data_IF_871665836305
#
_entry.id   IF_871665836305
#
_cell.length_a   1.000
_cell.length_b   1.000
_cell.length_c   1.000
_cell.angle_alpha   90.00
_cell.angle_beta   90.00
_cell.angle_gamma   90.00
#
_symmetry.space_group_name_H-M   'P 1'
#
loop_
_entity.id
_entity.type
_entity.pdbx_description
1 polymer ?
#
# COMPACT_ATOMS: atom_id res chain seq x y z
N UNK A 1 -16.01 -17.20 7.89
CA UNK A 1 -14.97 -16.47 8.03
C UNK A 1 -15.77 -14.93 7.44
N UNK A 2 -15.31 -13.99 7.76
CA UNK A 2 -15.39 -12.58 7.55
C UNK A 2 -14.71 -11.46 7.31
N UNK A 3 -14.72 -11.02 6.35
CA UNK A 3 -13.46 -9.54 6.06
C UNK A 3 -12.96 -8.95 7.46
N UNK A 4 -14.12 -8.87 8.26
CA UNK A 4 -13.76 -8.36 9.60
C UNK A 4 -12.37 -8.62 10.10
N UNK A 5 -12.44 -10.61 10.17
CA UNK A 5 -11.67 -11.18 11.07
C UNK A 5 -10.17 -11.22 10.10
N UNK A 6 -9.90 -10.78 8.91
CA UNK A 6 -8.89 -10.61 8.05
C UNK A 6 -8.24 -9.08 8.61
N UNK A 7 -9.23 -7.74 8.78
CA UNK A 7 -8.76 -6.68 9.48
C UNK A 7 -7.78 -7.32 10.81
N UNK A 8 -8.80 -7.91 11.60
CA UNK A 8 -8.23 -7.84 12.76
C UNK A 8 -6.69 -8.80 12.81
N UNK A 9 -6.57 -9.82 11.71
CA UNK A 9 -5.11 -10.92 11.55
C UNK A 9 -4.37 -9.65 11.35
N UNK A 10 -4.50 -9.36 10.06
CA UNK A 10 -3.45 -8.22 9.82
C UNK A 10 -3.16 -7.29 10.87
N UNK A 11 -4.26 -6.21 11.49
CA UNK A 11 -3.64 -5.64 12.48
C UNK A 11 -2.70 -6.27 13.62
N UNK A 12 -3.19 -7.54 13.89
CA UNK A 12 -2.06 -7.86 15.12
C UNK A 12 -1.04 -8.65 14.41
N UNK A 13 -0.86 -9.29 13.11
CA UNK A 13 0.73 -9.44 12.36
C UNK A 13 1.33 -8.33 12.19
N UNK A 14 0.82 -7.04 12.12
CA UNK A 14 2.07 -5.99 12.28
C UNK A 14 2.36 -5.61 13.16
N UNK A 15 1.77 -5.31 14.80
CA UNK A 15 1.77 -4.65 15.53
C UNK A 15 2.47 -5.35 16.36
N UNK A 16 2.74 -6.93 16.07
CA UNK A 16 2.88 -8.15 17.08
C UNK A 16 2.86 -8.28 18.48
N UNK A 17 1.59 -7.11 19.18
CA UNK A 17 0.74 -7.13 19.86
C UNK A 17 -0.20 -6.81 19.96
N UNK A 18 -1.07 -8.30 20.61
CA UNK A 18 -2.49 -7.95 20.94
C UNK A 18 -3.39 -6.56 21.21
N UNK A 19 -2.12 -5.71 22.23
CA UNK A 19 -3.15 -4.77 23.01
C UNK A 19 -2.58 -3.26 22.16
N UNK A 20 -1.61 -3.31 21.36
CA UNK A 20 -1.67 -2.33 20.45
C UNK A 20 -2.73 -2.31 19.07
N UNK A 21 -2.52 -3.67 18.76
CA UNK A 21 -3.37 -4.36 17.66
C UNK A 21 -4.84 -3.34 18.10
N UNK A 22 -5.22 -4.18 19.04
CA UNK A 22 -6.70 -3.87 19.40
C UNK A 22 -6.85 -2.08 20.22
N UNK A 23 -6.46 -1.66 20.40
CA UNK A 23 -5.71 -0.40 20.35
C UNK A 23 -6.25 0.65 19.20
N UNK A 24 -5.36 0.11 17.58
CA UNK A 24 -5.70 0.45 16.83
C UNK A 24 -7.11 0.38 16.22
N UNK A 25 -7.66 -0.58 16.45
CA UNK A 25 -8.34 -1.12 15.43
C UNK A 25 -9.96 -0.87 16.68
N UNK A 26 -9.93 0.13 17.89
CA UNK A 26 -10.61 0.55 18.73
C UNK A 26 -11.89 -0.39 19.42
N UNK A 27 -11.07 -1.93 19.96
CA UNK A 27 -11.66 -3.03 20.19
C UNK A 27 -10.86 -3.02 21.52
N UNK A 28 -11.56 -3.92 22.67
CA UNK A 28 -11.31 -4.57 24.14
C UNK A 28 -9.72 -5.84 22.96
N UNK A 29 -9.23 -5.88 24.55
CA UNK A 29 -8.41 -6.67 23.45
C UNK A 29 -8.66 -8.51 23.76
N UNK A 30 -9.40 -8.66 25.11
CA UNK A 30 -10.14 -9.95 25.23
C UNK A 30 -10.94 -10.42 23.79
N UNK A 31 -11.36 -9.37 23.02
CA UNK A 31 -12.54 -9.53 21.86
C UNK A 31 -11.67 -10.17 20.75
N UNK A 32 -10.86 -9.14 20.50
CA UNK A 32 -9.82 -9.62 19.27
C UNK A 32 -9.24 -10.79 19.23
N UNK A 33 -8.69 -11.01 20.61
CA UNK A 33 -7.80 -12.06 21.38
C UNK A 33 -8.65 -13.84 21.08
N UNK A 34 -10.35 -13.41 20.90
CA UNK A 34 -11.29 -14.31 20.90
C UNK A 34 -11.52 -14.53 19.31
N UNK A 35 -11.71 -13.31 18.49
CA UNK A 35 -12.14 -13.64 17.12
C UNK A 35 -10.57 -14.16 16.01
N UNK A 36 -9.52 -13.69 16.51
CA UNK A 36 -8.18 -14.76 15.97
C UNK A 36 -8.54 -16.05 16.37
N UNK A 37 -8.65 -16.65 17.76
CA UNK A 37 -8.71 -18.07 17.89
C UNK A 37 -10.11 -18.55 16.96
N UNK A 38 -11.40 -17.82 17.09
CA UNK A 38 -12.33 -18.10 16.32
C UNK A 38 -11.93 -18.32 14.83
N UNK A 39 -11.20 -17.15 14.07
CA UNK A 39 -10.64 -17.76 13.05
C UNK A 39 -9.87 -18.96 12.86
N UNK A 40 -8.91 -19.29 13.30
CA UNK A 40 -7.82 -20.00 13.79
C UNK A 40 -8.26 -21.78 13.75
N UNK A 41 -9.62 -21.51 14.72
CA UNK A 41 -10.33 -22.83 14.78
C UNK A 41 -11.29 -22.92 13.25
N UNK A 42 -11.79 -22.02 12.51
CA UNK A 42 -12.47 -21.76 11.51
C UNK A 42 -11.64 -22.64 10.11
N UNK A 43 -10.30 -22.44 10.75
CA UNK A 43 -9.16 -22.44 9.57
C UNK A 43 -8.59 -23.97 9.72
N UNK A 44 -8.80 -23.83 10.78
CA UNK A 44 -7.98 -25.44 11.71
C UNK A 44 -6.79 -25.47 11.45
N UNK A 45 -6.04 -24.31 11.35
CA UNK A 45 -4.26 -24.46 11.48
C UNK A 45 -4.37 -23.10 13.01
N UNK A 46 -3.24 -22.77 13.25
CA UNK A 46 -2.63 -21.71 14.24
C UNK A 46 -2.03 -21.05 12.89
N UNK A 47 -2.49 -19.67 12.85
CA UNK A 47 -1.39 -18.49 12.57
C UNK A 47 -0.42 -17.85 13.07
N UNK A 48 -0.34 -17.67 14.60
CA UNK A 48 0.03 -17.28 15.46
C UNK A 48 1.25 -17.81 16.09
N UNK A 49 1.97 -17.77 16.68
CA UNK A 49 2.79 -18.45 17.81
C UNK A 49 2.79 -17.52 18.42
N UNK A 50 2.35 -17.96 20.35
CA UNK A 50 2.56 -17.00 21.28
C UNK A 50 3.31 -17.72 22.39
N UNK A 51 4.43 -16.50 22.64
CA UNK A 51 5.55 -17.07 23.47
C UNK A 51 5.74 -15.64 24.24
N UNK A 52 7.01 -15.91 24.88
CA UNK A 52 7.55 -14.86 25.62
C UNK A 52 8.27 -13.42 25.27
N UNK A 53 8.63 -14.40 24.02
CA UNK A 53 9.14 -13.07 22.95
C UNK A 53 7.99 -12.16 22.78
N UNK A 54 6.28 -12.43 22.80
CA UNK A 54 5.53 -11.82 21.98
C UNK A 54 5.02 -12.55 20.83
N UNK A 55 4.38 -11.92 19.89
CA UNK A 55 3.73 -12.90 18.89
C UNK A 55 4.70 -12.34 17.52
N UNK A 56 4.54 -14.24 16.86
CA UNK A 56 5.23 -14.33 15.29
C UNK A 56 4.05 -14.94 14.47
N UNK A 57 4.51 -15.00 13.43
CA UNK A 57 3.89 -15.51 12.40
C UNK A 57 4.04 -17.32 12.36
N UNK A 58 2.83 -18.13 11.99
CA UNK A 58 3.47 -19.36 11.61
C UNK A 58 3.56 -19.24 10.08
N UNK A 59 4.16 -20.43 9.56
CA UNK A 59 4.15 -20.53 8.19
C UNK A 59 2.60 -20.25 7.26
N UNK A 60 1.89 -20.95 7.93
CA UNK A 60 0.46 -20.50 7.69
C UNK A 60 -0.36 -19.48 7.89
N UNK A 61 0.32 -18.40 8.61
CA UNK A 61 0.34 -17.09 9.20
C UNK A 61 0.55 -16.30 8.35
N UNK A 62 1.85 -16.39 7.90
CA UNK A 62 2.24 -15.53 6.46
C UNK A 62 1.70 -15.90 5.51
N UNK A 63 1.43 -16.81 5.26
CA UNK A 63 0.43 -17.04 3.60
C UNK A 63 -0.65 -16.34 3.74
N UNK A 64 -1.24 -16.38 4.33
CA UNK A 64 -3.23 -15.93 5.60
C UNK A 64 -2.67 -14.38 5.38
N UNK A 65 -1.81 -13.88 6.01
CA UNK A 65 -1.56 -12.30 5.78
C UNK A 65 -1.15 -11.93 4.37
N UNK A 66 -0.62 -12.53 3.63
CA UNK A 66 -0.50 -12.31 2.00
C UNK A 66 -2.11 -11.82 1.69
N UNK A 67 -2.80 -13.41 1.37
CA UNK A 67 -4.39 -13.37 1.27
C UNK A 67 -5.28 -12.64 1.84
N UNK A 68 -5.00 -12.62 2.97
CA UNK A 68 -5.99 -11.08 3.52
C UNK A 68 -5.71 -10.24 3.10
N UNK A 69 -4.35 -9.45 3.16
CA UNK A 69 -4.09 -8.20 2.69
C UNK A 69 -4.72 -8.17 1.00
N UNK A 70 -4.59 -9.06 0.41
CA UNK A 70 -4.87 -8.61 -1.49
C UNK A 70 -6.84 -8.70 -1.28
N UNK A 71 -6.60 -9.44 -0.41
CA UNK A 71 -8.58 -9.69 -0.66
C UNK A 71 -9.43 -8.41 0.03
N UNK A 72 -8.71 -7.91 1.27
CA UNK A 72 -8.84 -6.60 1.39
C UNK A 72 -8.86 -5.12 1.05
N UNK A 73 -7.58 -5.43 0.13
CA UNK A 73 -7.60 -4.28 -1.41
C UNK A 73 -8.45 -4.23 -1.93
N UNK A 74 -8.74 -5.60 -2.91
CA UNK A 74 -9.67 -6.14 -3.63
C UNK A 74 -11.24 -5.75 -3.37
N UNK A 75 -11.27 -6.12 -1.68
CA UNK A 75 -12.88 -5.11 -1.38
C UNK A 75 -13.37 -3.74 -2.00
N UNK A 76 -11.98 -2.75 -1.35
CA UNK A 76 -11.86 -1.30 -1.27
C UNK A 76 -12.07 -1.05 -2.26
N UNK A 77 -11.30 -1.61 -3.46
CA UNK A 77 -11.70 -1.81 -5.01
C UNK A 77 -13.36 -1.72 -5.14
N UNK A 78 -13.57 -2.99 -5.17
CA UNK A 78 -15.45 -3.08 -5.40
C UNK A 78 -16.18 -2.19 -5.12
N UNK A 79 -15.59 -1.54 -3.54
CA UNK A 79 -16.20 -0.73 -2.67
C UNK A 79 -16.12 0.76 -4.10
N UNK A 80 -15.44 0.85 -3.96
CA UNK A 80 -14.55 2.40 -4.80
C UNK A 80 -15.48 2.02 -6.62
N UNK A 81 -15.11 1.23 -7.05
CA UNK A 81 -16.02 1.19 -8.11
C UNK A 81 -17.27 1.24 -8.45
N UNK A 82 -17.97 0.42 -7.44
CA UNK A 82 -19.47 0.62 -7.23
C UNK A 82 -20.21 2.15 -6.98
N UNK A 83 -19.12 2.83 -6.00
CA UNK A 83 -19.42 4.06 -5.63
C UNK A 83 -19.06 5.48 -6.75
N UNK A 84 -18.46 5.03 -7.75
CA UNK A 84 -18.00 5.70 -8.71
C UNK A 84 -19.25 5.04 -9.81
N UNK A 85 -19.68 4.10 -10.43
CA UNK A 85 -21.05 4.03 -11.18
C UNK A 85 -22.23 4.72 -10.36
N UNK A 86 -22.33 4.55 -9.08
CA UNK A 86 -23.56 5.22 -8.57
C UNK A 86 -23.49 6.34 -8.63
N UNK A 87 -22.69 7.26 -8.82
CA UNK A 87 -22.37 8.56 -8.67
C UNK A 87 -22.63 9.04 -10.30
N UNK A 88 -22.29 8.82 -11.00
CA UNK A 88 -22.11 9.13 -12.29
C UNK A 88 -20.76 10.20 -12.58
N UNK A 89 -19.58 10.11 -11.72
CA UNK A 89 -19.17 10.72 -11.63
C UNK A 89 -17.61 10.02 -12.26
N UNK A 90 -16.92 11.25 -12.32
CA UNK A 90 -16.18 10.58 -13.55
C UNK A 90 -15.10 9.41 -13.78
N UNK A 91 -14.70 8.40 -13.70
CA UNK A 91 -13.10 7.82 -13.43
C UNK A 91 -12.45 8.61 -12.81
N UNK A 92 -12.43 8.15 -11.38
CA UNK A 92 -10.83 9.32 -10.66
C UNK A 92 -9.43 8.18 -10.86
N UNK A 93 -8.70 8.71 -11.30
CA UNK A 93 -7.42 7.85 -11.20
C UNK A 93 -6.45 8.61 -10.19
N UNK A 94 -6.13 7.99 -8.98
CA UNK A 94 -5.29 8.39 -8.21
C UNK A 94 -3.67 8.04 -8.23
N UNK A 95 -2.78 9.12 -8.67
CA UNK A 95 -1.64 9.36 -9.07
C UNK A 95 -0.70 9.40 -7.93
N UNK A 96 0.45 8.78 -7.09
CA UNK A 96 1.63 9.17 -6.42
C UNK A 96 2.28 9.93 -7.50
N UNK A 97 3.22 10.82 -6.93
CA UNK A 97 4.17 11.72 -7.45
C UNK A 97 5.64 12.02 -6.44
N UNK A 98 6.27 11.84 -6.51
CA UNK A 98 7.39 12.83 -6.04
C UNK A 98 7.71 13.90 -6.29
N UNK A 99 8.35 14.43 -5.43
CA UNK A 99 8.44 16.21 -5.69
C UNK A 99 9.15 16.87 -6.92
N UNK A 100 10.25 16.36 -7.17
CA UNK A 100 10.95 16.45 -8.14
C UNK A 100 10.32 16.26 -9.80
N UNK A 101 9.31 15.56 -9.82
CA UNK A 101 8.73 15.01 -10.88
C UNK A 101 7.58 16.67 -11.04
N UNK A 102 7.09 16.89 -10.06
CA UNK A 102 6.17 17.88 -10.09
C UNK A 102 6.64 18.92 -10.80
N UNK A 103 8.14 19.60 -10.31
CA UNK A 103 8.79 20.40 -10.59
C UNK A 103 9.28 19.98 -12.23
N UNK A 104 9.52 19.43 -13.02
CA UNK A 104 10.27 18.73 -14.16
C UNK A 104 9.22 18.92 -15.35
N UNK A 105 7.91 19.81 -15.63
CA UNK A 105 7.36 20.04 -16.20
C UNK A 105 6.75 18.79 -17.41
N UNK A 106 7.61 17.55 -16.95
CA UNK A 106 7.24 16.66 -17.64
C UNK A 106 5.48 15.62 -17.55
N UNK A 107 5.61 15.66 -16.30
CA UNK A 107 4.28 15.23 -15.31
C UNK A 107 3.18 16.65 -16.15
N UNK A 108 3.77 17.67 -15.99
CA UNK A 108 2.46 18.51 -17.02
C UNK A 108 2.03 17.86 -18.54
N UNK A 109 3.29 17.91 -19.15
CA UNK A 109 3.19 17.12 -20.84
C UNK A 109 2.04 15.59 -20.44
N UNK A 110 2.80 14.75 -19.54
CA UNK A 110 1.70 13.69 -19.63
C UNK A 110 0.59 13.66 -19.71
N UNK A 111 0.12 14.45 -18.25
CA UNK A 111 -1.49 14.76 -17.88
C UNK A 111 -1.99 15.10 -19.14
N UNK A 112 -1.41 16.47 -19.39
CA UNK A 112 -2.10 17.05 -20.60
C UNK A 112 -2.59 16.02 -21.80
N UNK A 113 -1.55 15.14 -22.08
CA UNK A 113 -1.99 14.18 -23.54
C UNK A 113 -3.04 13.29 -22.75
N UNK A 114 -2.79 12.68 -21.47
CA UNK A 114 -3.74 11.65 -21.07
C UNK A 114 -5.40 12.39 -21.08
N UNK A 115 -5.24 13.83 -20.28
CA UNK A 115 -6.40 14.56 -20.24
C UNK A 115 -7.70 14.77 -22.02
N UNK A 116 -6.56 14.91 -22.90
CA UNK A 116 -6.75 14.58 -24.39
C UNK A 116 -6.97 13.73 -24.75
N UNK A 117 -6.69 12.31 -24.43
CA UNK A 117 -7.02 11.14 -25.10
C UNK A 117 -8.23 10.38 -24.18
N UNK A 118 -8.08 10.80 -22.78
CA UNK A 118 -9.21 10.37 -22.08
C UNK A 118 -10.39 11.20 -20.85
N UNK A 119 -10.66 12.48 -21.22
CA UNK A 119 -11.54 13.40 -21.18
C UNK A 119 -12.38 13.15 -19.83
N UNK A 120 -12.96 11.65 -19.89
CA UNK A 120 -13.81 10.98 -19.11
C UNK A 120 -12.95 11.09 -17.40
N UNK A 121 -11.89 10.67 -17.57
CA UNK A 121 -11.48 10.50 -16.16
C UNK A 121 -10.51 11.94 -15.71
N UNK A 122 -10.67 11.57 -14.42
CA UNK A 122 -10.53 12.94 -13.23
C UNK A 122 -9.19 11.81 -13.18
N UNK A 123 -8.07 13.00 -13.01
CA UNK A 123 -6.05 12.75 -12.08
C UNK A 123 -6.67 13.35 -11.34
N UNK A 124 -6.25 12.55 -9.78
CA UNK A 124 -6.13 13.37 -9.05
C UNK A 124 -4.50 12.92 -8.49
N UNK A 125 -3.74 13.99 -8.08
CA UNK A 125 -2.00 13.81 -8.06
C UNK A 125 -2.57 13.94 -6.10
N UNK A 126 -1.06 12.99 -6.03
CA UNK A 126 -0.84 13.33 -3.98
C UNK A 126 0.66 13.06 -4.67
N UNK A 127 1.05 13.89 -3.44
CA UNK A 127 2.69 14.47 -3.16
C UNK A 127 2.80 13.16 -2.19
N UNK A 128 4.07 11.90 -2.35
CA UNK A 128 4.52 10.99 -1.74
C UNK A 128 5.57 10.32 -1.93
N UNK A 129 6.16 10.23 -1.13
CA UNK A 129 7.66 9.47 -0.87
C UNK A 129 7.69 8.07 -1.54
N UNK A 130 8.51 7.28 -2.33
CA UNK A 130 8.33 6.64 -2.92
C UNK A 130 7.90 5.00 -2.17
N UNK A 131 8.25 5.05 -1.05
CA UNK A 131 8.20 4.23 -0.07
C UNK A 131 6.49 4.12 0.05
N UNK A 132 6.07 5.22 0.63
CA UNK A 132 4.54 5.60 0.57
C UNK A 132 3.60 5.21 -0.26
N UNK A 133 4.79 5.43 -1.61
CA UNK A 133 3.57 5.03 -2.80
C UNK A 133 3.59 3.75 -2.88
N UNK A 134 4.57 3.03 -2.77
CA UNK A 134 4.88 1.29 -2.84
C UNK A 134 3.79 0.70 -1.76
N UNK A 135 3.28 1.07 -0.38
CA UNK A 135 2.62 0.72 0.35
C UNK A 135 1.39 0.92 0.06
N UNK A 136 0.93 2.37 -0.62
CA UNK A 136 -0.51 2.47 -0.73
C UNK A 136 -1.09 1.60 -2.69
N UNK A 137 -0.17 1.27 -3.21
CA UNK A 137 -0.07 0.64 -4.67
C UNK A 137 -0.72 -0.54 -4.07
N UNK A 138 0.18 -1.26 -3.10
CA UNK A 138 0.06 -2.91 -2.63
C UNK A 138 -1.40 -3.13 -1.95
N UNK A 139 -1.84 -1.90 -0.99
CA UNK A 139 -3.15 -1.54 -0.05
C UNK A 139 -4.39 -1.38 -1.48
N UNK A 140 -3.84 -0.67 -3.05
CA UNK A 140 -4.97 -0.27 -3.56
C UNK A 140 -5.33 0.97 -3.41
N UNK A 141 -4.77 1.54 -2.54
CA UNK A 141 -5.29 3.07 -1.87
C UNK A 141 -4.95 3.95 -3.36
N UNK A 142 -4.21 3.33 -3.81
CA UNK A 142 -3.44 4.51 -5.06
C UNK A 142 -3.36 3.33 -6.13
N UNK A 143 -3.54 3.91 -7.97
CA UNK A 143 -3.71 3.30 -8.63
C UNK A 143 -2.31 3.13 -9.47
N UNK A 144 -1.76 4.25 -9.53
CA UNK A 144 -0.04 4.13 -9.81
C UNK A 144 0.80 5.47 -9.21
N UNK A 145 1.98 5.18 -9.20
CA UNK A 145 2.88 5.72 -9.04
C UNK A 145 3.75 6.29 -9.26
N UNK A 146 4.63 7.86 -9.58
CA UNK A 146 5.68 7.63 -10.21
C UNK A 146 6.60 7.42 -8.97
N UNK A 147 8.02 6.66 -8.76
CA UNK A 147 8.75 6.23 -7.95
C UNK A 147 10.14 6.56 -8.43
N UNK A 148 11.50 6.58 -7.48
CA UNK A 148 12.68 6.78 -8.25
C UNK A 148 12.91 5.32 -8.18
N UNK A 149 12.72 4.63 -7.83
CA UNK A 149 12.88 2.71 -7.55
C UNK A 149 12.24 2.57 -7.51
N UNK A 150 11.78 1.07 -8.77
CA UNK A 150 10.78 0.27 -8.66
C UNK A 150 11.02 -0.60 -7.26
N UNK A 151 9.70 -1.08 -6.56
CA UNK A 151 9.46 -2.03 -5.34
C UNK A 151 10.39 -3.39 -6.10
N UNK A 152 10.82 -3.92 -4.58
CA UNK A 152 11.30 -5.22 -4.80
C UNK A 152 10.43 -6.40 -4.94
N UNK A 153 9.85 -6.12 -4.46
CA UNK A 153 9.02 -7.18 -5.14
C UNK A 153 8.18 -7.07 -6.36
N UNK A 154 8.74 -7.46 -7.53
CA UNK A 154 7.92 -7.13 -8.86
C UNK A 154 6.64 -8.20 -8.78
N UNK A 155 6.59 -8.78 -7.37
CA UNK A 155 5.46 -10.03 -7.64
C UNK A 155 3.88 -9.31 -7.66
N UNK A 156 3.90 -8.21 -7.46
CA UNK A 156 2.93 -7.08 -7.03
C UNK A 156 2.87 -5.83 -8.17
N UNK A 157 3.75 -6.17 -8.10
CA UNK A 157 3.93 -4.87 -9.09
C UNK A 157 4.69 -4.38 -10.91
N UNK A 158 3.63 -4.00 -11.54
CA UNK A 158 3.97 -3.79 -13.09
C UNK A 158 5.26 -1.94 -13.02
N UNK A 159 5.99 -2.27 -13.96
CA UNK A 159 7.30 -0.66 -13.73
C UNK A 159 7.72 -0.83 -15.01
N UNK A 160 7.44 0.85 -15.55
CA UNK A 160 8.47 0.78 -16.56
C UNK A 160 9.51 2.09 -16.14
N UNK A 161 10.32 2.45 -17.08
CA UNK A 161 11.20 3.81 -16.54
C UNK A 161 10.71 4.77 -17.33
N UNK A 162 10.28 5.59 -16.84
CA UNK A 162 9.54 6.84 -17.77
C UNK A 162 10.94 7.97 -17.99
N UNK A 163 12.03 7.95 -16.95
CA UNK A 163 12.92 8.87 -16.95
C UNK A 163 14.02 8.71 -16.41
N UNK A 164 15.40 8.61 -17.33
CA UNK A 164 16.64 8.51 -16.85
C UNK A 164 17.35 9.97 -16.07
N UNK A 165 17.56 9.48 -14.83
CA UNK A 165 18.73 11.30 -14.41
C UNK A 165 19.87 10.74 -13.78
N UNK A 166 20.48 11.36 -14.20
CA UNK A 166 21.98 11.15 -13.45
C UNK A 166 21.77 12.32 -12.05
N UNK A 167 22.59 10.88 -10.91
CA UNK A 167 22.39 12.20 -9.48
C UNK A 167 24.19 12.53 -9.62
N UNK A 168 24.17 13.63 -9.59
CA UNK A 168 25.72 14.87 -9.54
C UNK A 168 25.57 15.18 -7.80
N UNK A 169 27.05 14.45 -7.15
CA UNK A 169 26.78 15.76 -5.46
C UNK A 169 28.11 17.02 -6.12
N UNK A 170 26.96 18.18 -5.43
CA UNK A 170 28.04 19.34 -5.40
C UNK A 170 28.55 19.64 -3.86
N UNK A 171 30.28 19.93 -4.57
CA UNK A 171 31.13 19.91 -3.19
C UNK A 171 31.49 21.28 -3.31
N UNK A 172 32.17 21.73 -1.93
CA UNK A 172 32.68 23.08 -2.34
C UNK A 172 34.07 22.72 -2.96
N UNK A 173 33.88 24.26 -3.69
CA UNK A 173 35.50 23.89 -4.50
C UNK A 173 36.91 23.79 -3.89
N UNK A 174 37.51 23.14 -4.05
CA UNK A 174 38.40 22.41 -3.49
C UNK A 174 38.65 21.39 -2.16
N UNK A 175 37.58 21.57 -2.45
CA UNK A 175 37.16 19.59 -1.72
C UNK A 175 38.12 18.78 -1.59
N UNK A 176 39.19 18.30 -1.03
CA UNK A 176 39.79 16.58 -1.11
C UNK A 176 39.01 15.47 -1.32
N UNK A 177 37.57 15.56 -2.04
CA UNK A 177 36.76 14.59 -2.47
C UNK A 177 36.20 14.24 -3.68
N UNK A 178 37.29 15.47 -4.60
CA UNK A 178 37.16 15.60 -5.93
C UNK A 178 38.62 14.35 -6.56
N UNK A 179 39.08 13.57 -5.65
CA UNK A 179 39.93 12.26 -6.62
C UNK A 179 39.50 11.33 -6.63
#
# INVERSE_FOLDING_TARGET
MELRHMRYFVAVAEERNFTRAAARLHLAQPSLSRQIRDLENELGVALLHRGKGGITLTAAGNEYLAQARKLLADSAVAVRVTQAVGRSEHRQLLIGVVEPLMSSGLLAKILQNFSKSRPEVRVELRELFSVEQHRLIAARELDAGFVYRPPEDSSIYDSFIVLENRHVAALPGGSSLNA
#
